data_IF_855894472440
#
_entry.id   IF_855894472440
#
_cell.length_a   1.000
_cell.length_b   1.000
_cell.length_c   1.000
_cell.angle_alpha   90.00
_cell.angle_beta   90.00
_cell.angle_gamma   90.00
#
_symmetry.space_group_name_H-M   'P 1'
#
loop_
_entity.id
_entity.type
_entity.pdbx_description
1 polymer ?
#
# COMPACT_ATOMS: atom_id res chain seq x y z
N UNK A 1 48.11 -34.27 -28.67
CA UNK A 1 49.02 -33.51 -26.97
C UNK A 1 48.99 -32.61 -26.77
N UNK A 2 48.35 -31.75 -25.84
CA UNK A 2 48.71 -30.10 -25.59
C UNK A 2 47.83 -29.31 -26.76
N UNK A 3 47.00 -28.22 -26.50
CA UNK A 3 47.10 -27.07 -24.99
C UNK A 3 45.12 -27.05 -25.35
N UNK A 4 44.70 -26.80 -23.64
CA UNK A 4 43.94 -26.02 -23.18
C UNK A 4 43.84 -24.96 -22.58
N UNK A 5 42.98 -24.06 -22.80
CA UNK A 5 42.72 -22.62 -22.33
C UNK A 5 42.90 -21.57 -22.92
N UNK A 6 41.94 -20.17 -23.04
CA UNK A 6 40.90 -20.11 -22.40
C UNK A 6 40.33 -19.16 -23.55
N UNK A 7 38.92 -18.60 -23.32
CA UNK A 7 38.43 -17.75 -23.85
C UNK A 7 38.46 -16.08 -23.25
N UNK A 8 38.59 -15.42 -24.16
CA UNK A 8 39.01 -13.99 -23.11
C UNK A 8 37.14 -13.09 -22.65
N UNK A 9 37.19 -13.01 -21.29
CA UNK A 9 36.23 -12.33 -20.78
C UNK A 9 36.03 -11.18 -21.24
N UNK A 10 35.46 -10.25 -22.14
CA UNK A 10 35.13 -9.02 -22.14
C UNK A 10 34.24 -8.83 -21.43
N UNK A 11 33.92 -7.35 -20.23
CA UNK A 11 32.73 -7.29 -18.94
C UNK A 11 32.43 -6.16 -20.09
N UNK A 12 30.91 -6.46 -20.37
CA UNK A 12 30.31 -5.35 -20.90
C UNK A 12 29.53 -4.76 -19.70
N UNK A 13 30.55 -3.43 -19.30
CA UNK A 13 30.09 -2.48 -18.52
C UNK A 13 29.08 -1.54 -19.46
N UNK A 14 27.72 -1.50 -19.39
CA UNK A 14 26.72 -0.25 -19.41
C UNK A 14 25.50 -1.23 -18.75
N UNK A 15 24.92 -1.69 -18.07
CA UNK A 15 23.65 -1.87 -17.61
C UNK A 15 23.30 -0.62 -17.01
N UNK A 16 22.12 0.42 -17.32
CA UNK A 16 21.58 1.06 -16.42
C UNK A 16 20.79 1.03 -15.24
N UNK A 17 22.09 1.25 -14.26
CA UNK A 17 21.43 0.82 -12.76
C UNK A 17 20.22 1.71 -12.32
N UNK A 18 18.97 0.97 -12.71
CA UNK A 18 17.64 1.71 -12.24
C UNK A 18 18.19 2.41 -10.77
N UNK A 19 18.02 3.38 -10.55
CA UNK A 19 17.61 4.25 -9.37
C UNK A 19 16.66 3.51 -8.48
N UNK A 20 17.18 2.40 -7.73
CA UNK A 20 16.30 2.10 -6.90
C UNK A 20 15.52 3.45 -5.75
N UNK A 21 14.42 3.73 -5.96
CA UNK A 21 14.27 4.64 -4.73
C UNK A 21 14.94 4.06 -3.75
N UNK A 22 15.90 4.38 -2.89
CA UNK A 22 16.45 3.72 -1.42
C UNK A 22 14.93 3.52 -0.55
N UNK A 23 15.20 2.54 0.00
CA UNK A 23 13.78 1.93 0.92
C UNK A 23 13.66 2.59 2.22
N UNK A 24 14.61 3.56 2.43
CA UNK A 24 14.99 3.93 3.54
C UNK A 24 13.62 5.27 3.96
N UNK A 25 13.41 6.13 2.57
CA UNK A 25 12.57 6.99 2.36
C UNK A 25 11.00 6.66 2.31
N UNK A 26 10.90 5.36 1.93
CA UNK A 26 9.38 5.10 1.57
C UNK A 26 9.22 4.00 2.82
N UNK A 27 10.03 3.92 3.93
CA UNK A 27 9.42 3.35 5.14
C UNK A 27 8.89 4.38 6.59
N UNK A 28 9.34 5.28 6.52
CA UNK A 28 9.16 6.61 7.61
C UNK A 28 7.81 7.01 6.82
N UNK A 29 7.84 7.64 5.69
CA UNK A 29 6.86 7.56 4.56
C UNK A 29 5.59 7.24 4.89
N UNK A 30 5.96 5.48 4.56
CA UNK A 30 4.37 4.43 4.97
C UNK A 30 3.92 4.36 6.18
N UNK A 31 4.94 4.30 7.28
CA UNK A 31 5.38 4.60 8.46
C UNK A 31 3.88 5.19 9.43
N UNK A 32 4.15 7.27 8.78
CA UNK A 32 3.36 8.15 8.88
C UNK A 32 1.68 7.97 8.29
N UNK A 33 1.53 7.66 6.84
CA UNK A 33 0.46 7.47 6.20
C UNK A 33 -0.35 5.92 6.82
N UNK A 34 0.27 5.35 7.30
CA UNK A 34 -0.56 3.93 8.24
C UNK A 34 -0.76 4.78 9.60
N UNK A 35 0.14 5.26 10.16
CA UNK A 35 -0.64 5.87 11.60
C UNK A 35 -1.44 6.86 11.77
N UNK A 36 -1.49 7.92 10.81
CA UNK A 36 -2.82 8.81 10.29
C UNK A 36 -4.19 8.26 10.21
N UNK A 37 -4.18 6.96 9.22
CA UNK A 37 -5.08 6.52 8.62
C UNK A 37 -5.38 5.74 9.99
N UNK A 38 -5.23 4.95 11.11
CA UNK A 38 -5.18 4.03 12.11
C UNK A 38 -5.89 5.05 13.47
N UNK A 39 -5.40 5.74 13.12
CA UNK A 39 -5.65 7.11 13.95
C UNK A 39 -7.34 7.99 13.42
N UNK A 40 -7.43 8.04 12.41
CA UNK A 40 -8.71 9.05 11.81
C UNK A 40 -9.75 8.19 10.81
N UNK A 41 -9.28 7.02 10.63
CA UNK A 41 -10.34 6.35 9.73
C UNK A 41 -10.76 5.09 9.89
N UNK A 42 -9.62 4.67 10.29
CA UNK A 42 -9.70 3.03 10.05
C UNK A 42 -10.81 2.07 11.17
N UNK A 43 -10.87 2.26 12.28
CA UNK A 43 -11.94 1.64 12.95
C UNK A 43 -13.36 2.01 12.39
N UNK A 44 -13.22 3.44 12.12
CA UNK A 44 -15.07 3.11 11.73
C UNK A 44 -15.33 3.13 10.40
N UNK A 45 -13.68 2.36 9.81
CA UNK A 45 -14.43 1.80 7.99
C UNK A 45 -14.59 0.49 8.61
N UNK A 46 -13.44 -0.38 9.17
CA UNK A 46 -13.80 -1.30 10.00
C UNK A 46 -14.84 -1.65 9.87
N UNK A 47 -15.67 -0.97 10.83
CA UNK A 47 -17.13 -1.44 11.67
C UNK A 47 -18.32 -1.22 10.63
N UNK A 48 -18.14 -0.27 9.47
CA UNK A 48 -18.80 0.14 8.43
C UNK A 48 -18.49 -1.34 7.41
N UNK A 49 -17.43 -2.03 7.06
CA UNK A 49 -17.14 -2.90 6.57
C UNK A 49 -17.87 -4.22 7.22
N UNK A 50 -17.75 -4.18 8.47
CA UNK A 50 -18.51 -5.48 9.33
C UNK A 50 -20.12 -5.24 8.94
N UNK A 51 -20.79 -4.63 9.02
CA UNK A 51 -22.27 -4.12 9.19
C UNK A 51 -22.23 -4.30 7.45
N UNK A 52 -21.69 -3.96 6.70
CA UNK A 52 -21.82 -4.04 4.92
C UNK A 52 -21.93 -5.44 4.80
N UNK A 53 -21.02 -6.12 5.25
CA UNK A 53 -21.08 -7.95 5.10
C UNK A 53 -22.11 -8.40 5.40
N UNK A 54 -22.49 -7.78 5.98
CA UNK A 54 -23.45 -8.81 6.92
C UNK A 54 -24.89 -8.76 6.65
N UNK A 55 -25.07 -6.97 5.98
CA UNK A 55 -26.31 -6.33 6.16
C UNK A 55 -26.81 -7.01 4.35
N UNK A 56 -25.84 -6.86 3.66
CA UNK A 56 -25.42 -7.20 1.89
C UNK A 56 -26.46 -6.12 1.13
N UNK A 57 -26.17 -4.82 1.81
CA UNK A 57 -27.28 -3.90 0.26
C UNK A 57 -27.19 -4.34 -0.96
N UNK A 58 -28.41 -3.74 -1.66
CA UNK A 58 -28.06 -3.41 -3.03
C UNK A 58 -26.95 -2.62 -3.35
N UNK A 59 -27.30 -1.66 -2.40
CA UNK A 59 -26.39 -0.30 -2.85
C UNK A 59 -25.00 -0.26 -2.00
N UNK A 60 -24.14 -1.26 -2.13
CA UNK A 60 -22.80 -1.10 -0.84
C UNK A 60 -22.75 -0.32 -0.57
N UNK A 61 -21.95 0.61 -1.53
CA UNK A 61 -21.48 2.03 -1.59
C UNK A 61 -22.10 3.22 -0.91
N UNK A 62 -23.05 3.35 -1.44
CA UNK A 62 -23.77 3.83 -0.85
C UNK A 62 -24.00 4.20 0.93
N UNK A 63 -24.61 2.58 0.87
CA UNK A 63 -24.62 2.32 2.53
C UNK A 63 -23.82 2.58 3.23
N UNK A 64 -22.43 2.57 2.92
CA UNK A 64 -21.43 2.49 3.95
C UNK A 64 -20.75 3.99 3.54
N UNK A 65 -21.22 4.43 2.37
CA UNK A 65 -20.60 6.41 2.54
C UNK A 65 -21.91 6.79 3.58
N UNK A 66 -22.96 6.39 3.80
CA UNK A 66 -23.93 6.93 5.16
C UNK A 66 -23.55 6.78 5.92
N UNK A 67 -23.19 5.56 6.91
CA UNK A 67 -22.99 5.30 7.68
C UNK A 67 -21.32 6.16 8.24
N UNK A 68 -20.54 6.00 7.06
CA UNK A 68 -19.45 6.81 7.38
C UNK A 68 -19.70 8.22 7.74
N UNK A 69 -20.69 8.90 7.19
CA UNK A 69 -21.14 10.30 7.20
C UNK A 69 -22.29 10.57 8.37
N UNK A 70 -22.85 9.45 9.10
CA UNK A 70 -23.37 9.02 10.02
C UNK A 70 -22.35 9.58 11.48
N UNK A 71 -20.95 8.87 11.22
CA UNK A 71 -20.25 8.68 12.01
C UNK A 71 -19.47 10.14 12.54
N UNK A 72 -19.05 10.67 11.06
CA UNK A 72 -18.75 12.12 10.85
C UNK A 72 -19.21 13.34 12.05
N UNK A 73 -20.36 13.40 11.68
CA UNK A 73 -21.32 13.76 12.22
C UNK A 73 -21.36 13.72 13.89
N UNK A 74 -21.39 12.37 14.08
CA UNK A 74 -21.46 11.81 15.99
C UNK A 74 -19.74 12.47 16.44
N UNK A 75 -18.86 12.59 15.49
CA UNK A 75 -17.95 13.16 16.08
C UNK A 75 -17.42 14.61 15.65
N UNK A 76 -18.30 14.90 15.17
CA UNK A 76 -18.41 16.61 15.10
C UNK A 76 -17.52 17.35 14.37
N UNK A 77 -17.50 16.41 12.90
CA UNK A 77 -16.26 16.54 11.92
C UNK A 77 -17.38 16.94 10.56
#
# INVERSE_FOLDING_TARGET
MAEDAPTPSVPREDEPKAVEPSAEDSNERGESVKAYLEETVSKTLHDGMMRLANERPSAPLKFLGEYLLEKSRERGE
#
